data_IF_129194495975
#
_entry.id   IF_129194495975
#
_cell.length_a   1.000
_cell.length_b   1.000
_cell.length_c   1.000
_cell.angle_alpha   90.00
_cell.angle_beta   90.00
_cell.angle_gamma   90.00
#
_symmetry.space_group_name_H-M   'P 1'
#
loop_
_entity.id
_entity.type
_entity.pdbx_description
1 polymer ?
#
# COMPACT_ATOMS: atom_id res chain seq x y z
N UNK A 1 -19.57 -15.92 29.12
CA UNK A 1 -18.84 -14.72 29.06
C UNK A 1 -17.40 -15.28 28.14
N UNK A 2 -16.80 -16.46 28.16
CA UNK A 2 -15.82 -16.69 27.92
C UNK A 2 -15.51 -16.78 26.20
N UNK A 3 -17.00 -17.89 25.91
CA UNK A 3 -17.36 -18.24 24.64
C UNK A 3 -17.66 -17.06 23.66
N UNK A 4 -18.46 -15.97 24.19
CA UNK A 4 -18.47 -14.38 23.64
C UNK A 4 -17.44 -13.87 23.44
N UNK A 5 -16.25 -13.70 24.54
CA UNK A 5 -15.31 -13.06 24.25
C UNK A 5 -14.47 -13.26 23.12
N UNK A 6 -14.24 -14.89 23.16
CA UNK A 6 -13.66 -15.54 21.97
C UNK A 6 -13.65 -15.49 20.60
N UNK A 7 -14.85 -15.21 20.57
CA UNK A 7 -16.28 -14.94 19.22
C UNK A 7 -15.60 -13.69 18.73
N UNK A 8 -16.22 -12.33 19.89
CA UNK A 8 -15.72 -11.28 19.66
C UNK A 8 -14.06 -10.65 18.96
N UNK A 9 -12.98 -11.13 20.18
CA UNK A 9 -11.91 -10.92 19.73
C UNK A 9 -11.50 -11.76 18.51
N UNK A 10 -11.64 -12.76 18.21
CA UNK A 10 -11.44 -13.16 16.51
C UNK A 10 -12.42 -12.18 15.46
N UNK A 11 -13.19 -12.21 15.71
CA UNK A 11 -14.18 -11.32 14.82
C UNK A 11 -13.71 -9.91 14.52
N UNK A 12 -12.96 -9.21 15.91
CA UNK A 12 -12.69 -7.92 15.37
C UNK A 12 -11.07 -8.19 14.66
N UNK A 13 -10.57 -9.04 15.25
CA UNK A 13 -9.20 -9.49 15.03
C UNK A 13 -9.17 -9.70 12.93
N UNK A 14 -10.10 -10.68 12.63
CA UNK A 14 -10.49 -10.54 11.09
C UNK A 14 -10.99 -9.64 10.55
N UNK A 15 -11.25 -8.62 11.04
CA UNK A 15 -12.31 -7.57 10.63
C UNK A 15 -11.17 -6.56 10.67
N UNK A 16 -10.06 -6.45 11.56
CA UNK A 16 -8.65 -5.50 11.43
C UNK A 16 -7.65 -6.01 10.09
N UNK A 17 -7.93 -7.29 10.45
CA UNK A 17 -7.05 -8.05 8.69
C UNK A 17 -7.61 -7.86 7.39
N UNK A 18 -9.29 -7.82 7.22
CA UNK A 18 -9.85 -7.96 6.34
C UNK A 18 -9.86 -6.32 5.48
N UNK A 19 -9.83 -5.01 6.41
CA UNK A 19 -9.93 -3.55 6.42
C UNK A 19 -8.66 -3.65 6.15
N UNK A 20 -7.54 -3.91 6.80
CA UNK A 20 -6.14 -3.93 6.07
C UNK A 20 -6.12 -4.25 4.94
N UNK A 21 -6.27 -6.27 4.36
CA UNK A 21 -6.27 -6.46 3.20
C UNK A 21 -6.56 -6.02 1.97
N UNK A 22 -7.94 -4.93 1.97
CA UNK A 22 -8.87 -4.27 1.18
C UNK A 22 -7.78 -3.30 0.69
N UNK A 23 -6.38 -2.56 1.00
CA UNK A 23 -5.87 -1.71 0.11
C UNK A 23 -4.50 -2.27 0.05
N UNK A 24 -4.11 -3.61 0.10
CA UNK A 24 -2.77 -4.22 0.41
C UNK A 24 -2.37 -3.67 -0.89
N UNK A 25 -3.57 -3.88 -2.05
CA UNK A 25 -3.08 -3.68 -3.69
C UNK A 25 -2.78 -2.74 -3.27
N UNK A 26 -3.30 -1.63 -4.01
CA UNK A 26 -2.79 -0.42 -3.69
C UNK A 26 -1.84 0.45 -3.17
N UNK A 27 -1.31 -0.34 -1.79
CA UNK A 27 -0.43 0.50 -1.34
C UNK A 27 0.90 -0.41 -1.96
N UNK A 28 0.57 -1.73 -2.44
CA UNK A 28 1.49 -2.16 -3.07
C UNK A 28 2.18 -1.30 -4.80
N UNK A 29 1.13 -1.02 -4.80
CA UNK A 29 1.02 -0.21 -6.20
C UNK A 29 1.97 1.49 -6.10
N UNK A 30 1.40 1.87 -5.16
CA UNK A 30 2.29 3.08 -4.60
C UNK A 30 3.49 2.71 -3.75
N UNK A 31 4.01 2.19 -3.13
CA UNK A 31 5.33 1.82 -3.07
C UNK A 31 6.34 1.31 -4.19
N UNK A 32 5.99 0.74 -5.01
CA UNK A 32 6.45 0.39 -5.99
C UNK A 32 6.48 1.52 -7.06
N UNK A 33 5.74 2.40 -6.93
CA UNK A 33 5.78 3.33 -7.65
C UNK A 33 6.83 4.28 -7.08
N UNK A 34 6.86 4.25 -5.87
CA UNK A 34 7.96 5.43 -4.84
C UNK A 34 9.34 4.87 -5.10
N UNK A 35 9.45 3.57 -5.13
CA UNK A 35 10.45 2.69 -4.73
C UNK A 35 11.29 3.10 -6.66
N UNK A 36 10.37 2.92 -7.91
CA UNK A 36 11.12 3.43 -9.26
C UNK A 36 11.66 4.99 -9.35
N UNK A 37 10.43 5.41 -8.50
CA UNK A 37 10.91 6.94 -8.46
C UNK A 37 12.37 7.56 -7.73
N UNK A 38 12.34 6.50 -6.77
CA UNK A 38 13.68 7.06 -5.47
C UNK A 38 15.11 6.68 -6.78
N UNK A 39 14.70 5.30 -7.33
CA UNK A 39 15.90 5.09 -7.68
C UNK A 39 16.43 5.29 -9.13
N UNK A 40 15.29 6.55 -9.87
CA UNK A 40 15.41 7.33 -11.08
C UNK A 40 16.25 8.43 -10.35
N UNK A 41 15.50 9.20 -9.18
CA UNK A 41 16.32 10.35 -8.75
C UNK A 41 17.74 9.99 -7.85
N UNK A 42 18.54 8.62 -8.40
CA UNK A 42 19.59 8.56 -7.69
C UNK A 42 20.61 9.19 -8.61
N UNK A 43 20.32 9.20 -10.09
CA UNK A 43 21.22 9.64 -10.82
C UNK A 43 21.05 11.55 -11.49
N UNK A 44 19.94 11.74 -11.67
CA UNK A 44 19.23 13.03 -12.01
C UNK A 44 18.24 13.02 -10.71
N UNK A 45 18.12 14.49 -10.67
CA UNK A 45 16.71 14.90 -9.86
C UNK A 45 15.87 15.26 -10.65
N UNK A 46 14.84 13.99 -10.25
CA UNK A 46 13.31 14.55 -11.25
C UNK A 46 12.25 14.81 -10.68
N UNK A 47 11.32 15.69 -10.94
CA UNK A 47 9.70 15.83 -10.01
C UNK A 47 9.10 14.44 -10.26
N UNK A 48 8.41 14.08 -8.79
CA UNK A 48 7.56 13.31 -9.13
C UNK A 48 6.51 13.41 -9.64
N UNK A 49 6.35 14.63 -10.42
CA UNK A 49 4.74 15.05 -11.35
C UNK A 49 5.78 14.50 -12.61
N UNK A 50 6.42 14.90 -13.02
CA UNK A 50 7.35 14.57 -14.38
C UNK A 50 7.85 13.06 -14.23
N UNK A 51 8.12 12.71 -13.26
CA UNK A 51 8.41 10.72 -12.88
C UNK A 51 7.15 10.26 -13.26
N UNK A 52 5.89 10.82 -13.28
CA UNK A 52 4.16 10.45 -13.36
C UNK A 52 3.99 10.22 -14.61
N UNK A 53 4.26 11.49 -15.18
CA UNK A 53 4.43 11.44 -17.11
C UNK A 53 5.70 10.64 -17.82
N UNK A 54 6.15 10.48 -17.36
CA UNK A 54 7.06 9.36 -18.23
C UNK A 54 6.74 8.35 -18.08
N UNK A 55 6.37 7.66 -16.93
CA UNK A 55 5.65 6.42 -16.76
C UNK A 55 4.14 5.90 -18.00
N UNK A 56 3.55 6.79 -18.32
CA UNK A 56 1.91 6.95 -18.21
C UNK A 56 1.85 6.73 -20.40
N UNK A 57 3.64 7.33 -20.65
CA UNK A 57 3.47 7.46 -22.13
C UNK A 57 3.81 5.95 -22.90
N UNK A 58 3.77 4.95 -22.01
CA UNK A 58 3.35 3.39 -22.88
C UNK A 58 2.23 2.75 -22.93
#
# INVERSE_FOLDING_TARGET
VERQMSHQERSSVRAANIHKAEHLGERRLMLQWWADYLDANREKGVSPFDFGKTNNKT
#
